data_IF_892328596026
#
_entry.id   IF_892328596026
#
_cell.length_a   1.000
_cell.length_b   1.000
_cell.length_c   1.000
_cell.angle_alpha   90.00
_cell.angle_beta   90.00
_cell.angle_gamma   90.00
#
_symmetry.space_group_name_H-M   'P 1'
#
loop_
_entity.id
_entity.type
_entity.pdbx_description
1 polymer ?
#
# COMPACT_ATOMS: atom_id res chain seq x y z
N UNK A 1 3.96 -18.16 -11.76
CA UNK A 1 3.82 -16.90 -10.92
C UNK A 1 5.22 -16.04 -10.40
N UNK A 2 4.84 -14.47 -11.00
CA UNK A 2 5.96 -13.73 -10.27
C UNK A 2 5.67 -12.63 -9.43
N UNK A 3 5.96 -12.92 -7.93
CA UNK A 3 5.27 -12.16 -6.67
C UNK A 3 6.56 -10.80 -6.41
N UNK A 4 5.77 -10.00 -6.50
CA UNK A 4 6.39 -8.41 -5.64
C UNK A 4 5.82 -8.88 -4.08
N UNK A 5 7.02 -9.24 -3.07
CA UNK A 5 6.98 -9.82 -2.13
C UNK A 5 6.73 -8.53 -1.24
N UNK A 6 7.06 -7.18 -1.75
CA UNK A 6 7.08 -6.18 -0.35
C UNK A 6 6.42 -5.17 -0.97
N UNK A 7 5.46 -4.33 -0.78
CA UNK A 7 4.63 -3.39 -1.11
C UNK A 7 3.76 -2.77 0.56
N UNK A 8 4.04 -1.65 0.46
CA UNK A 8 2.56 -0.56 0.70
C UNK A 8 1.74 0.02 0.58
N UNK A 9 0.32 0.14 0.89
CA UNK A 9 -0.30 1.06 0.87
C UNK A 9 -0.77 2.06 2.29
N UNK A 10 -1.13 3.17 1.72
CA UNK A 10 -2.02 4.07 3.17
C UNK A 10 -2.71 5.65 2.17
N UNK A 11 -3.33 5.93 3.39
CA UNK A 11 -4.37 6.99 3.01
C UNK A 11 -3.81 8.02 4.11
N UNK A 12 -3.34 9.40 4.02
CA UNK A 12 -2.79 10.39 4.73
C UNK A 12 -4.34 10.19 6.32
N UNK A 13 -5.47 11.08 5.72
CA UNK A 13 -5.99 11.02 6.54
C UNK A 13 -6.18 9.72 7.67
N UNK A 14 -6.17 8.64 7.56
CA UNK A 14 -5.90 7.75 8.79
C UNK A 14 -5.22 7.92 9.48
N UNK A 15 -3.85 9.23 10.02
CA UNK A 15 -3.26 9.76 10.21
C UNK A 15 -2.40 9.26 11.45
N UNK A 16 -2.32 7.51 11.40
CA UNK A 16 -1.48 6.93 11.78
C UNK A 16 -0.37 6.06 11.45
N UNK A 17 0.20 7.01 10.77
CA UNK A 17 1.48 7.12 10.03
C UNK A 17 2.80 7.84 10.87
N UNK A 18 3.30 7.40 12.08
CA UNK A 18 4.10 8.01 13.03
C UNK A 18 5.69 8.66 12.22
N UNK A 19 6.06 7.88 11.17
CA UNK A 19 6.59 8.51 9.98
C UNK A 19 6.42 9.41 9.14
N UNK A 20 5.49 9.83 8.67
CA UNK A 20 4.87 10.64 7.56
C UNK A 20 5.07 11.96 7.87
N UNK A 21 5.93 12.86 6.88
CA UNK A 21 5.71 14.46 7.18
C UNK A 21 5.93 14.63 5.65
N UNK A 22 4.88 15.79 5.86
CA UNK A 22 5.25 16.58 4.81
C UNK A 22 6.34 16.89 3.56
N UNK A 23 7.08 16.78 4.31
CA UNK A 23 8.62 17.29 4.04
C UNK A 23 8.93 15.91 2.77
N UNK A 24 8.21 15.07 2.82
CA UNK A 24 8.31 13.45 1.90
C UNK A 24 7.21 13.95 0.99
N UNK A 25 7.74 14.73 0.33
CA UNK A 25 7.01 15.11 -0.84
C UNK A 25 6.37 13.99 -1.83
N UNK A 26 7.01 13.22 -2.05
CA UNK A 26 6.61 12.01 -3.25
C UNK A 26 5.61 10.92 -2.51
N UNK A 27 5.95 10.26 -0.76
CA UNK A 27 5.58 10.05 -0.08
C UNK A 27 4.18 10.38 0.45
N UNK A 28 4.17 11.95 0.47
CA UNK A 28 3.24 12.44 1.17
C UNK A 28 1.54 12.66 0.14
N UNK A 29 1.25 11.84 -0.06
CA UNK A 29 0.31 11.52 -1.17
C UNK A 29 -0.91 9.77 -0.58
N UNK A 30 -1.77 9.91 -0.94
CA UNK A 30 -2.36 8.98 -0.86
C UNK A 30 -1.67 7.56 -2.06
N UNK A 31 -1.41 6.31 -1.66
CA UNK A 31 -1.14 5.02 -2.91
C UNK A 31 -1.72 3.99 -2.55
N UNK A 32 -2.83 3.58 -3.40
CA UNK A 32 -3.60 2.37 -3.15
C UNK A 32 -3.49 1.89 -4.74
N UNK A 33 -4.22 0.92 -4.66
CA UNK A 33 -3.99 -0.58 -5.76
C UNK A 33 -4.58 0.07 -7.09
N UNK A 34 -4.57 0.89 -7.25
CA UNK A 34 -4.84 1.53 -8.79
C UNK A 34 -3.69 2.08 -9.26
N UNK A 35 -2.45 2.88 -8.17
CA UNK A 35 -1.56 3.38 -8.26
C UNK A 35 0.13 2.14 -8.70
N UNK A 36 -0.50 0.89 -7.93
CA UNK A 36 0.45 -0.21 -7.86
C UNK A 36 0.53 -0.80 -9.87
N UNK A 37 -1.36 -1.31 -9.67
CA UNK A 37 -1.54 -1.75 -10.89
C UNK A 37 -0.65 -1.69 -12.52
N UNK A 38 -0.32 -0.27 -13.26
CA UNK A 38 0.47 -0.15 -13.70
C UNK A 38 1.75 -0.59 -14.26
N UNK A 39 2.47 -0.60 -12.58
CA UNK A 39 3.59 -0.93 -12.50
C UNK A 39 4.27 -2.29 -12.42
N UNK A 40 2.62 -3.35 -12.06
CA UNK A 40 2.51 -4.65 -12.37
C UNK A 40 2.65 -5.23 -13.55
N UNK A 41 2.08 -4.26 -14.36
CA UNK A 41 1.94 -5.07 -15.56
C UNK A 41 2.57 -4.57 -16.83
N UNK A 42 3.54 -3.98 -16.20
CA UNK A 42 4.61 -3.37 -17.22
C UNK A 42 6.15 -3.91 -16.80
N UNK A 43 6.41 -4.49 -15.29
CA UNK A 43 6.95 -5.67 -15.01
C UNK A 43 6.82 -7.10 -14.70
N UNK A 44 5.48 -7.40 -15.48
CA UNK A 44 5.08 -8.91 -15.53
C UNK A 44 5.30 -9.69 -13.88
N UNK A 45 4.77 -8.51 -13.12
CA UNK A 45 4.34 -9.26 -11.61
C UNK A 45 2.99 -9.50 -11.23
N UNK A 46 2.97 -11.18 -11.68
CA UNK A 46 1.06 -11.57 -11.18
C UNK A 46 0.54 -10.88 -9.93
N UNK A 47 1.31 -10.95 -8.88
CA UNK A 47 0.80 -10.73 -7.73
C UNK A 47 1.73 -10.03 -6.93
N UNK A 48 1.12 -9.27 -5.43
CA UNK A 48 1.56 -8.54 -4.60
C UNK A 48 1.78 -8.85 -3.02
N UNK A 49 2.25 -8.53 -2.09
CA UNK A 49 2.31 -8.94 -0.96
C UNK A 49 1.87 -7.55 -0.06
N UNK A 50 0.93 -7.27 0.20
CA UNK A 50 0.37 -6.23 1.39
C UNK A 50 1.48 -5.60 2.54
N UNK A 51 2.16 -5.50 3.28
CA UNK A 51 2.63 -5.13 4.64
C UNK A 51 2.37 -4.33 5.01
N UNK A 52 2.13 -4.13 6.23
CA UNK A 52 1.86 -3.05 7.47
C UNK A 52 2.70 -1.52 6.88
N UNK A 53 2.80 -0.72 7.05
CA UNK A 53 2.86 0.97 7.16
C UNK A 53 2.48 1.64 8.47
N UNK A 54 1.79 0.88 9.28
CA UNK A 54 1.50 1.31 10.74
C UNK A 54 1.53 0.42 11.45
N UNK A 55 1.79 0.70 12.72
CA UNK A 55 1.85 -0.63 14.25
C UNK A 55 0.58 0.10 14.54
N UNK A 56 -0.60 -0.26 13.98
CA UNK A 56 -1.49 -0.31 14.01
C UNK A 56 -2.30 -1.67 14.45
N UNK A 57 -3.47 -2.10 14.75
CA UNK A 57 -4.48 -3.08 14.23
C UNK A 57 -5.38 -2.51 13.77
N UNK A 58 -5.89 -1.41 13.04
CA UNK A 58 -6.23 -0.33 12.27
C UNK A 58 -6.14 -0.56 10.92
N UNK A 59 -4.99 -0.72 11.02
CA UNK A 59 -3.77 -0.92 9.89
C UNK A 59 -3.48 -2.04 9.43
N UNK A 60 -3.82 -3.55 10.08
CA UNK A 60 -4.26 -4.85 9.79
C UNK A 60 -5.53 -4.82 9.33
N UNK A 61 -6.62 -4.42 9.84
CA UNK A 61 -7.92 -4.64 8.99
C UNK A 61 -8.07 -3.76 7.89
N UNK A 62 -7.51 -2.89 7.48
CA UNK A 62 -7.28 -1.96 6.36
C UNK A 62 -6.78 -2.21 5.21
N UNK A 63 -5.75 -2.69 5.36
CA UNK A 63 -4.90 -4.01 4.52
C UNK A 63 -5.92 -5.24 4.04
N UNK A 64 -6.82 -5.63 5.06
CA UNK A 64 -7.20 -6.64 4.85
C UNK A 64 -8.53 -6.28 3.35
N UNK A 65 -9.20 -5.17 3.91
CA UNK A 65 -10.15 -4.94 3.30
C UNK A 65 -9.66 -4.22 1.90
N UNK A 66 -8.49 -3.78 1.43
CA UNK A 66 -7.66 -3.46 0.42
C UNK A 66 -8.01 -4.77 -0.07
N UNK A 67 -7.22 -5.50 0.68
CA UNK A 67 -6.71 -7.28 0.12
C UNK A 67 -8.35 -7.85 -1.05
N UNK A 68 -9.14 -8.13 -0.28
CA UNK A 68 -10.71 -8.11 -0.27
C UNK A 68 -10.67 -7.91 -1.58
N UNK A 69 -11.09 -6.64 -1.96
CA UNK A 69 -11.79 -5.90 -3.13
C UNK A 69 -10.73 -5.92 -4.41
N UNK A 70 -9.50 -6.61 -3.92
CA UNK A 70 -8.73 -6.98 -5.42
C UNK A 70 -7.73 -7.49 -5.72
N UNK A 71 -8.62 -8.84 -5.77
CA UNK A 71 -7.74 -10.21 -6.01
C UNK A 71 -7.76 -10.80 -7.27
#
# INVERSE_FOLDING_TARGET
MRIDSHQHYWKINRGDYGWMSPDFTVLYRDYLPEDLLPHLDRHKIDKSVIVQAADTVAETDFILELAEGND
#
